data_IF_351123826483
#
_entry.id   IF_351123826483
#
_cell.length_a   1.000
_cell.length_b   1.000
_cell.length_c   1.000
_cell.angle_alpha   90.00
_cell.angle_beta   90.00
_cell.angle_gamma   90.00
#
_symmetry.space_group_name_H-M   'P 1'
#
loop_
_entity.id
_entity.type
_entity.pdbx_description
1 polymer ?
#
# COMPACT_ATOMS: atom_id res chain seq x y z
N UNK A 1 29.15 0.61 -17.64
CA UNK A 1 28.95 -0.05 -17.31
C UNK A 1 27.61 -0.59 -17.74
N UNK A 2 27.67 -1.04 -18.59
CA UNK A 2 26.39 -1.58 -18.95
C UNK A 2 25.13 -2.25 -18.19
N UNK A 3 25.63 -2.77 -16.80
CA UNK A 3 24.54 -3.50 -16.51
C UNK A 3 23.63 -2.69 -15.88
N UNK A 4 23.77 -1.83 -15.44
CA UNK A 4 23.36 -1.21 -14.39
C UNK A 4 21.79 -0.34 -15.31
N UNK A 5 22.33 -0.05 -16.65
CA UNK A 5 20.78 0.19 -17.16
C UNK A 5 20.15 -0.93 -17.73
N UNK A 6 20.59 -2.15 -18.01
CA UNK A 6 20.19 -3.33 -18.29
C UNK A 6 19.20 -3.79 -17.26
N UNK A 7 19.29 -3.68 -15.88
CA UNK A 7 18.78 -3.89 -14.74
C UNK A 7 17.51 -3.04 -14.68
N UNK A 8 17.97 -1.77 -14.93
CA UNK A 8 16.94 -0.85 -14.26
C UNK A 8 15.09 -0.82 -15.08
N UNK A 9 14.90 -1.23 -15.89
CA UNK A 9 13.79 -1.65 -16.93
C UNK A 9 12.89 -2.28 -16.38
N UNK A 10 13.39 -3.94 -16.50
CA UNK A 10 12.73 -5.11 -16.34
C UNK A 10 12.72 -5.45 -14.70
N UNK A 11 13.81 -4.67 -13.99
CA UNK A 11 13.58 -4.98 -12.80
C UNK A 11 13.34 -4.27 -11.62
N UNK A 12 12.91 -2.95 -12.19
CA UNK A 12 11.79 -2.34 -11.39
C UNK A 12 10.93 -2.91 -10.72
N UNK A 13 10.09 -3.25 -12.12
CA UNK A 13 9.11 -4.12 -11.50
C UNK A 13 8.80 -5.29 -10.53
N UNK A 14 10.34 -5.89 -10.72
CA UNK A 14 10.12 -7.06 -9.60
C UNK A 14 11.39 -6.70 -8.62
N UNK A 15 11.53 -5.43 -8.18
CA UNK A 15 12.26 -4.87 -6.78
C UNK A 15 11.16 -5.23 -5.84
N UNK A 16 11.49 -5.30 -4.78
CA UNK A 16 10.47 -5.86 -3.55
C UNK A 16 11.12 -4.03 -2.59
N UNK A 17 9.62 -3.75 -2.09
CA UNK A 17 10.26 -2.64 -1.25
C UNK A 17 8.57 -2.63 -0.28
N UNK A 18 9.01 -1.59 0.82
CA UNK A 18 7.70 -1.84 1.26
C UNK A 18 7.03 -0.53 0.71
N UNK A 19 5.56 -0.69 1.13
CA UNK A 19 5.06 0.52 0.76
C UNK A 19 3.33 0.99 1.55
N UNK A 20 3.62 2.15 1.80
CA UNK A 20 2.52 2.81 2.78
C UNK A 20 1.20 3.07 1.54
N UNK A 21 -0.15 2.60 2.22
CA UNK A 21 -0.86 2.66 1.24
C UNK A 21 -2.10 3.15 1.85
N UNK A 22 -2.78 4.02 1.67
CA UNK A 22 -3.74 4.88 2.30
C UNK A 22 -5.13 5.07 0.92
N UNK A 23 -6.18 4.41 1.89
CA UNK A 23 -7.54 4.05 1.02
C UNK A 23 -8.27 4.97 2.06
N UNK A 24 -9.56 5.95 1.02
CA UNK A 24 -10.75 6.32 1.87
C UNK A 24 -11.57 5.07 1.80
N UNK A 25 -12.32 4.74 2.66
CA UNK A 25 -13.41 3.65 2.54
C UNK A 25 -15.07 4.15 2.65
N UNK A 26 -15.74 3.12 2.58
CA UNK A 26 -16.82 3.51 3.50
C UNK A 26 -16.66 2.62 4.67
N UNK A 27 -17.77 3.30 5.72
CA UNK A 27 -17.76 2.74 7.13
C UNK A 27 -18.36 2.29 7.32
N UNK A 28 -18.25 0.41 6.84
CA UNK A 28 -19.41 -0.18 7.02
C UNK A 28 -18.75 -1.44 7.28
N UNK A 29 -19.38 -2.65 7.81
CA UNK A 29 -19.12 -4.19 8.33
C UNK A 29 -18.17 -4.26 6.86
N UNK A 30 -17.26 -4.91 7.31
CA UNK A 30 -16.30 -5.92 6.43
C UNK A 30 -15.23 -5.27 5.33
N UNK A 31 -15.53 -4.09 5.44
CA UNK A 31 -14.79 -3.22 4.53
C UNK A 31 -13.28 -3.77 5.13
N UNK A 32 -12.57 -3.78 6.04
CA UNK A 32 -11.72 -3.70 6.05
C UNK A 32 -11.26 -5.62 6.22
N UNK A 33 -12.15 -6.35 5.84
CA UNK A 33 -11.86 -8.02 5.58
C UNK A 33 -11.74 -7.99 4.19
N UNK A 34 -12.35 -7.09 3.10
CA UNK A 34 -12.61 -7.05 1.87
C UNK A 34 -10.86 -6.52 1.32
N UNK A 35 -10.78 -5.28 2.01
CA UNK A 35 -9.56 -4.71 1.27
C UNK A 35 -7.81 -5.47 2.44
N UNK A 36 -8.58 -6.17 2.74
CA UNK A 36 -7.52 -6.83 3.46
C UNK A 36 -7.23 -8.26 2.59
N UNK A 37 -8.28 -8.74 2.38
CA UNK A 37 -8.74 -10.16 1.38
C UNK A 37 -7.81 -9.78 0.04
N UNK A 38 -8.19 -8.74 -0.58
CA UNK A 38 -7.76 -7.72 -2.10
C UNK A 38 -5.87 -7.95 -1.74
N UNK A 39 -5.39 -7.67 -0.99
CA UNK A 39 -4.11 -7.46 -0.91
C UNK A 39 -3.40 -8.62 -0.40
N UNK A 40 -4.19 -9.52 0.48
CA UNK A 40 -3.20 -10.88 0.33
C UNK A 40 -3.24 -11.73 -0.71
N UNK A 41 -4.71 -11.86 -1.58
CA UNK A 41 -4.48 -12.08 -2.88
C UNK A 41 -3.40 -11.81 -3.88
N UNK A 42 -3.53 -10.70 -4.37
CA UNK A 42 -2.36 -9.95 -5.30
C UNK A 42 -0.70 -9.75 -4.13
N UNK A 43 -0.71 -11.06 -3.17
CA UNK A 43 0.41 -11.32 -2.57
C UNK A 43 1.10 -10.12 -2.02
N UNK A 44 0.37 -9.55 -1.16
CA UNK A 44 0.79 -8.14 -0.46
C UNK A 44 0.64 -8.82 0.91
N UNK A 45 1.73 -8.96 1.72
CA UNK A 45 1.66 -9.11 2.81
C UNK A 45 1.74 -7.31 4.10
N UNK A 46 0.95 -7.75 4.61
CA UNK A 46 0.41 -5.67 5.42
C UNK A 46 1.56 -6.13 6.68
N UNK A 47 2.28 -5.49 7.12
CA UNK A 47 2.76 -5.02 8.49
C UNK A 47 2.19 -4.40 9.54
N UNK A 48 0.86 -3.24 8.99
CA UNK A 48 1.04 -2.93 10.14
C UNK A 48 -0.52 -2.36 9.44
N UNK A 49 -1.17 -1.81 10.23
CA UNK A 49 -3.45 -1.63 9.99
C UNK A 49 -3.54 -0.33 10.89
N UNK A 50 -3.66 0.87 9.81
CA UNK A 50 -4.15 1.76 10.57
C UNK A 50 -5.76 2.53 10.58
N UNK A 51 -6.85 2.59 11.14
CA UNK A 51 -8.19 3.39 10.56
C UNK A 51 -8.36 4.19 11.88
N UNK A 52 -8.88 5.21 11.14
CA UNK A 52 -9.44 6.41 11.21
C UNK A 52 -10.55 6.47 10.33
N UNK A 53 -11.40 7.29 11.58
CA UNK A 53 -13.01 7.49 11.41
C UNK A 53 -12.74 8.85 10.63
N UNK A 54 -13.88 9.34 9.55
CA UNK A 54 -13.62 10.66 9.38
C UNK A 54 -14.61 11.59 10.37
N UNK A 55 -14.91 12.49 10.49
CA UNK A 55 -15.52 13.57 11.11
C UNK A 55 -16.77 13.40 10.84
N UNK A 56 -17.56 12.85 9.87
CA UNK A 56 -18.78 13.00 9.53
C UNK A 56 -19.62 11.54 9.58
N UNK A 57 -18.42 10.54 9.92
CA UNK A 57 -18.99 9.33 10.18
C UNK A 57 -19.43 8.37 9.20
N UNK A 58 -18.83 9.28 7.76
CA UNK A 58 -19.76 8.60 6.25
C UNK A 58 -18.28 7.76 5.58
N UNK A 59 -17.29 8.02 5.99
CA UNK A 59 -15.98 7.45 5.83
C UNK A 59 -15.11 7.34 6.69
N UNK A 60 -13.74 6.61 6.45
CA UNK A 60 -13.02 5.90 6.96
C UNK A 60 -11.98 5.92 6.16
N UNK A 61 -10.36 6.20 6.68
CA UNK A 61 -9.02 6.28 5.84
C UNK A 61 -8.92 5.20 6.59
N UNK A 62 -8.10 3.95 5.85
CA UNK A 62 -7.78 2.67 6.38
C UNK A 62 -5.97 2.87 5.69
N UNK A 63 -5.24 2.89 6.69
CA UNK A 63 -4.15 3.02 6.16
C UNK A 63 -2.79 1.56 6.14
N UNK A 64 -2.57 0.98 5.21
CA UNK A 64 -1.53 -0.19 5.56
C UNK A 64 0.12 -0.05 4.86
N UNK A 65 0.53 -0.40 6.07
CA UNK A 65 1.93 -0.82 5.85
C UNK A 65 2.40 -2.36 5.53
N UNK A 66 2.82 -2.26 4.15
CA UNK A 66 3.31 -3.90 3.78
C UNK A 66 4.50 -3.94 4.39
N UNK A 67 5.07 -5.16 4.26
CA UNK A 67 6.39 -5.64 4.01
C UNK A 67 6.84 -5.51 2.37
N UNK A 68 8.11 -6.35 2.34
CA UNK A 68 8.48 -5.79 1.12
C UNK A 68 7.61 -6.56 -0.21
N UNK A 69 7.25 -6.08 -1.02
CA UNK A 69 6.48 -6.19 -1.98
C UNK A 69 6.81 -5.67 -3.52
N UNK A 70 6.76 -6.80 -4.54
CA UNK A 70 6.61 -5.88 -6.03
C UNK A 70 5.92 -5.56 -6.16
N UNK A 71 6.20 -4.37 -7.11
CA UNK A 71 5.18 -3.31 -7.23
C UNK A 71 4.36 -3.84 -8.79
N UNK A 72 4.76 -5.07 -9.08
CA UNK A 72 3.54 -5.30 -10.25
C UNK A 72 2.54 -5.78 -9.00
N UNK A 73 2.80 -6.15 -8.09
CA UNK A 73 1.69 -7.03 -6.98
C UNK A 73 1.16 -5.99 -6.55
N UNK A 74 2.04 -4.29 -6.08
CA UNK A 74 1.27 -3.24 -5.81
C UNK A 74 0.30 -2.45 -6.99
N UNK A 75 0.45 -2.91 -8.12
CA UNK A 75 -0.58 -2.03 -9.02
C UNK A 75 -1.73 -2.70 -8.92
N UNK A 76 -1.46 -4.33 -9.80
CA UNK A 76 -2.49 -4.95 -9.41
C UNK A 76 -3.17 -4.51 -7.85
N UNK A 77 -2.69 -5.02 -6.95
CA UNK A 77 -4.05 -4.80 -5.87
C UNK A 77 -4.54 -3.10 -5.63
N UNK A 78 -4.03 -1.98 -5.90
CA UNK A 78 -4.60 -0.96 -6.63
C UNK A 78 -5.64 -1.09 -7.61
N UNK A 79 -5.53 -1.41 -8.53
CA UNK A 79 -6.53 -1.68 -9.30
C UNK A 79 -7.56 -2.66 -8.74
N UNK A 80 -7.55 -3.28 -8.42
CA UNK A 80 -8.36 -4.81 -7.02
C UNK A 80 -9.27 -3.56 -6.50
N UNK A 81 -8.12 -3.06 -5.58
CA UNK A 81 -9.05 -2.50 -4.72
C UNK A 81 -9.90 -1.09 -4.61
N UNK A 82 -9.68 -0.50 -6.20
CA UNK A 82 -10.31 0.28 -6.53
C UNK A 82 -11.83 -0.04 -7.10
N UNK A 83 -12.07 -1.31 -7.33
CA UNK A 83 -12.64 -1.80 -8.08
C UNK A 83 -13.64 -2.46 -6.93
N UNK A 84 -13.20 -2.32 -5.96
CA UNK A 84 -14.45 -2.77 -4.90
C UNK A 84 -15.50 -1.38 -4.37
N UNK A 85 -16.74 -1.20 -5.00
CA UNK A 85 -17.62 -0.59 -4.00
C UNK A 85 -17.23 0.61 -2.65
N UNK A 86 -17.08 -0.70 -1.86
CA UNK A 86 -16.60 -0.32 -0.47
C UNK A 86 -15.75 0.77 -0.65
N UNK A 87 -14.62 0.98 -1.17
CA UNK A 87 -13.39 1.66 -1.45
C UNK A 87 -13.66 3.32 -2.15
N UNK A 88 -13.48 3.98 -1.68
CA UNK A 88 -13.90 5.26 -2.51
C UNK A 88 -13.13 5.78 -3.26
N UNK A 89 -11.57 5.99 -3.06
CA UNK A 89 -10.73 5.95 -3.45
C UNK A 89 -9.10 5.72 -2.90
N UNK A 90 -8.53 4.93 -3.81
CA UNK A 90 -7.10 4.82 -3.33
C UNK A 90 -6.39 6.28 -3.09
N UNK A 91 -6.25 6.71 -2.23
CA UNK A 91 -5.26 7.84 -2.11
C UNK A 91 -4.10 8.12 -1.70
N UNK A 92 -3.35 7.70 -2.10
CA UNK A 92 -1.74 7.22 -1.86
C UNK A 92 -1.42 6.28 -1.80
N UNK A 93 -0.29 5.82 -2.49
CA UNK A 93 0.56 4.67 -2.58
C UNK A 93 2.05 4.99 -2.56
N UNK A 94 2.47 5.01 -2.14
CA UNK A 94 4.22 5.77 -1.77
C UNK A 94 5.13 4.74 -1.23
N UNK A 95 6.24 4.40 -2.17
CA UNK A 95 7.23 3.24 -1.74
C UNK A 95 8.39 3.81 -0.70
N UNK A 96 7.95 3.26 0.03
CA UNK A 96 9.22 3.14 1.38
C UNK A 96 10.47 2.51 1.03
N UNK A 97 11.83 2.83 0.51
CA UNK A 97 12.72 2.43 0.09
C UNK A 97 13.41 2.34 1.25
N UNK A 98 13.75 2.62 1.93
CA UNK A 98 14.68 2.43 3.28
C UNK A 98 14.46 2.39 4.49
N UNK A 99 13.59 1.80 5.12
CA UNK A 99 12.23 2.06 6.07
C UNK A 99 13.24 2.24 7.03
N UNK A 100 14.66 1.71 7.34
CA UNK A 100 15.57 1.85 9.04
C UNK A 100 16.17 3.81 8.96
N UNK A 101 16.61 3.84 7.33
CA UNK A 101 16.53 5.18 7.35
C UNK A 101 15.46 6.06 7.88
N UNK A 102 14.30 5.59 6.99
CA UNK A 102 13.74 6.79 7.78
C UNK A 102 12.71 6.81 9.03
N UNK A 103 12.74 5.81 9.63
CA UNK A 103 12.84 5.40 11.02
C UNK A 103 13.83 5.93 11.78
N UNK A 104 15.10 6.24 11.65
CA UNK A 104 16.23 6.72 11.99
C UNK A 104 16.72 8.31 11.87
N UNK A 105 16.48 8.57 10.77
CA UNK A 105 16.67 10.13 10.18
C UNK A 105 15.64 10.81 9.63
N UNK A 106 14.35 10.24 9.61
CA UNK A 106 13.48 11.10 9.48
C UNK A 106 12.38 11.62 10.56
N UNK A 107 12.28 11.07 12.09
CA UNK A 107 11.96 11.05 13.10
C UNK A 107 12.46 11.46 14.34
N UNK A 108 14.21 12.11 13.95
CA UNK A 108 14.85 11.99 15.66
C UNK A 108 15.15 13.74 15.05
N UNK A 109 14.60 14.43 14.25
CA UNK A 109 14.94 15.61 14.02
C UNK A 109 13.12 16.43 14.66
#
# INVERSE_FOLDING_TARGET
>A
EPFGHNLAIRDIADLETRYYIRLTVADKLGVLAETTKVLADDNISISDINQTKSEDNEACTLIYMTHAAKERDIEKARADLEALDSVKAVSSVIRIENIEAWNEGAFDN
#
